data_IF_231524215592
#
_entry.id   IF_231524215592
#
_cell.length_a   1.000
_cell.length_b   1.000
_cell.length_c   1.000
_cell.angle_alpha   90.00
_cell.angle_beta   90.00
_cell.angle_gamma   90.00
#
_symmetry.space_group_name_H-M   'P 1'
#
loop_
_entity.id
_entity.type
_entity.pdbx_description
1 polymer ?
#
# COMPACT_ATOMS: atom_id res chain seq x y z
N UNK A 1 49.90 6.43 -50.47
CA UNK A 1 48.05 6.57 -51.85
C UNK A 1 48.28 7.50 -52.37
N UNK A 2 47.94 8.69 -51.59
CA UNK A 2 47.20 9.91 -52.12
C UNK A 2 48.71 10.76 -52.80
N UNK A 3 50.01 10.92 -51.75
CA UNK A 3 50.83 11.29 -52.41
C UNK A 3 51.20 10.95 -53.98
N UNK A 4 51.28 9.50 -54.12
CA UNK A 4 51.42 8.74 -55.50
C UNK A 4 50.25 9.66 -56.14
N UNK A 5 49.16 9.29 -55.83
CA UNK A 5 48.04 10.04 -57.05
C UNK A 5 48.81 11.64 -57.50
N UNK A 6 48.89 12.11 -56.25
CA UNK A 6 49.49 13.64 -56.62
C UNK A 6 50.53 13.86 -57.42
N UNK A 7 51.67 13.09 -57.33
CA UNK A 7 52.47 13.28 -58.53
C UNK A 7 52.50 12.88 -59.61
N UNK A 8 51.43 11.39 -59.97
CA UNK A 8 51.18 11.10 -61.39
C UNK A 8 50.21 12.00 -61.93
N UNK A 9 49.47 12.93 -61.20
CA UNK A 9 48.24 14.09 -61.99
C UNK A 9 48.71 15.14 -61.43
N UNK A 10 49.55 15.87 -62.17
CA UNK A 10 49.56 17.58 -61.12
C UNK A 10 48.30 18.22 -61.57
N UNK A 11 47.72 18.00 -62.27
CA UNK A 11 46.89 18.85 -62.66
C UNK A 11 45.97 19.02 -61.26
N UNK A 12 45.71 18.12 -60.30
CA UNK A 12 45.29 17.68 -59.37
C UNK A 12 45.56 18.95 -58.09
N UNK A 13 47.14 19.07 -58.06
CA UNK A 13 47.52 20.27 -57.16
C UNK A 13 47.07 21.55 -57.84
N UNK A 14 47.93 21.44 -58.98
CA UNK A 14 47.62 23.06 -59.69
C UNK A 14 46.72 23.71 -60.47
N UNK A 15 45.50 22.89 -60.65
CA UNK A 15 44.18 23.62 -60.59
C UNK A 15 43.15 23.45 -59.11
N UNK A 16 43.44 22.95 -58.27
CA UNK A 16 42.75 22.84 -57.20
C UNK A 16 42.91 24.36 -55.62
N UNK A 17 42.51 24.17 -55.25
CA UNK A 17 42.65 24.80 -53.73
C UNK A 17 42.67 23.84 -52.62
N UNK A 18 43.74 23.96 -52.38
CA UNK A 18 44.06 22.64 -51.00
C UNK A 18 43.43 23.52 -49.67
N UNK A 19 42.36 23.04 -49.02
CA UNK A 19 41.88 23.15 -47.69
C UNK A 19 42.21 22.16 -46.76
N UNK A 20 43.01 23.11 -45.56
CA UNK A 20 43.45 21.77 -44.75
C UNK A 20 42.77 22.48 -43.34
N UNK A 21 41.80 20.96 -42.90
CA UNK A 21 40.99 20.79 -41.81
C UNK A 21 41.52 20.11 -40.51
N UNK A 22 42.09 20.67 -39.67
CA UNK A 22 42.78 20.56 -38.44
C UNK A 22 41.98 19.95 -37.64
N UNK A 23 42.09 19.18 -36.60
CA UNK A 23 41.22 18.51 -35.40
C UNK A 23 40.33 19.61 -34.86
N UNK A 24 39.40 19.75 -33.75
CA UNK A 24 38.65 20.69 -33.79
C UNK A 24 39.18 21.29 -32.15
N UNK A 25 40.21 22.22 -32.41
CA UNK A 25 40.61 23.09 -31.11
C UNK A 25 39.68 23.24 -29.96
N UNK A 26 40.11 23.11 -28.88
CA UNK A 26 38.96 23.23 -27.18
C UNK A 26 37.97 24.28 -27.44
N UNK A 27 37.99 25.06 -27.96
CA UNK A 27 37.45 26.57 -27.90
C UNK A 27 36.03 26.14 -28.99
N UNK A 28 36.10 25.21 -29.71
CA UNK A 28 35.53 24.50 -30.75
C UNK A 28 34.48 23.75 -30.13
N UNK A 29 35.25 22.58 -29.05
CA UNK A 29 34.70 21.52 -28.37
C UNK A 29 33.16 22.45 -27.40
N UNK A 30 34.01 23.51 -26.71
CA UNK A 30 32.91 24.12 -25.96
C UNK A 30 31.72 24.43 -27.05
N UNK A 31 32.02 25.27 -27.96
CA UNK A 31 30.96 26.42 -28.45
C UNK A 31 29.82 25.39 -29.10
N UNK A 32 30.46 24.16 -29.62
CA UNK A 32 29.48 22.73 -30.04
C UNK A 32 28.27 22.43 -28.56
N UNK A 33 29.44 22.16 -27.45
CA UNK A 33 29.01 21.68 -26.41
C UNK A 33 27.44 22.45 -25.94
N UNK A 34 28.15 24.01 -25.65
CA UNK A 34 27.08 24.97 -25.02
C UNK A 34 26.04 25.22 -26.04
N UNK A 35 26.41 24.93 -27.45
CA UNK A 35 25.12 25.27 -28.79
C UNK A 35 24.22 24.28 -28.18
N UNK A 36 24.50 23.00 -28.43
CA UNK A 36 23.62 21.83 -27.89
C UNK A 36 22.92 22.14 -26.79
N UNK A 37 23.66 21.83 -25.60
CA UNK A 37 23.31 22.50 -24.12
C UNK A 37 22.12 23.52 -23.62
N UNK A 38 22.77 24.34 -24.66
CA UNK A 38 21.86 25.72 -24.78
C UNK A 38 20.23 25.32 -24.90
N UNK A 39 20.04 24.76 -25.73
CA UNK A 39 18.31 23.56 -25.97
C UNK A 39 17.74 23.14 -25.10
N UNK A 40 18.70 22.44 -24.21
CA UNK A 40 18.31 21.53 -23.07
C UNK A 40 18.19 22.19 -21.65
N UNK A 41 16.73 22.84 -21.73
CA UNK A 41 16.20 23.91 -20.57
C UNK A 41 16.49 22.59 -19.08
N UNK A 42 16.73 21.34 -18.99
CA UNK A 42 16.34 20.56 -17.88
C UNK A 42 17.91 20.41 -16.77
N UNK A 43 19.10 21.24 -17.57
CA UNK A 43 19.87 21.07 -16.26
C UNK A 43 20.02 22.92 -15.95
N UNK A 44 20.49 23.22 -14.55
CA UNK A 44 20.59 24.21 -14.18
C UNK A 44 21.54 24.80 -14.60
N UNK A 45 21.94 26.09 -14.82
CA UNK A 45 22.82 26.94 -15.51
C UNK A 45 24.38 27.28 -14.40
N UNK A 46 23.90 26.95 -13.24
CA UNK A 46 24.89 27.09 -12.24
C UNK A 46 26.41 25.80 -12.90
N UNK A 47 25.52 24.82 -12.88
CA UNK A 47 26.39 23.40 -13.48
C UNK A 47 26.41 23.26 -14.94
N UNK A 48 26.41 24.01 -16.01
CA UNK A 48 26.18 23.58 -16.98
C UNK A 48 27.64 24.28 -17.98
N UNK A 49 28.04 25.13 -17.38
CA UNK A 49 29.47 25.48 -17.61
C UNK A 49 30.35 24.14 -17.32
N UNK A 50 30.15 23.97 -16.12
CA UNK A 50 31.22 22.85 -15.66
C UNK A 50 31.34 21.74 -16.75
N UNK A 51 29.73 21.25 -17.00
CA UNK A 51 29.81 20.44 -18.15
C UNK A 51 30.00 20.11 -19.28
N UNK A 52 30.22 21.38 -20.09
CA UNK A 52 30.88 22.06 -21.22
C UNK A 52 31.84 21.51 -21.07
N UNK A 53 32.86 22.20 -19.87
CA UNK A 53 34.18 21.91 -19.83
C UNK A 53 34.28 20.30 -20.10
N UNK A 54 33.76 19.70 -19.05
CA UNK A 54 33.99 18.07 -18.44
C UNK A 54 33.72 17.54 -20.32
N UNK A 55 32.74 17.81 -20.97
CA UNK A 55 32.58 17.65 -22.42
C UNK A 55 33.14 17.28 -23.44
N UNK A 56 34.39 18.68 -23.11
CA UNK A 56 35.30 18.64 -24.41
C UNK A 56 37.17 17.92 -23.89
N UNK A 57 36.83 17.94 -22.40
CA UNK A 57 38.05 17.54 -21.81
C UNK A 57 38.07 16.31 -22.06
N UNK A 58 36.86 15.57 -21.88
CA UNK A 58 37.11 14.21 -22.37
C UNK A 58 37.32 13.32 -23.71
N UNK A 59 36.09 14.37 -24.73
CA UNK A 59 36.96 13.97 -26.16
C UNK A 59 38.21 14.42 -26.64
N UNK A 60 38.92 15.60 -25.56
CA UNK A 60 40.62 15.32 -25.80
C UNK A 60 41.40 14.11 -25.02
N UNK A 61 40.67 13.97 -24.26
CA UNK A 61 41.18 12.65 -23.33
C UNK A 61 41.22 11.20 -24.59
N UNK A 62 40.38 11.14 -24.92
CA UNK A 62 39.87 10.49 -26.36
C UNK A 62 40.58 10.57 -27.04
N UNK A 63 41.11 11.70 -27.56
CA UNK A 63 42.05 11.56 -28.44
C UNK A 63 43.23 11.35 -28.10
N UNK A 64 43.98 11.82 -27.22
CA UNK A 64 45.19 11.25 -26.03
C UNK A 64 45.57 9.97 -25.72
N UNK A 65 44.10 9.26 -25.77
CA UNK A 65 44.39 7.82 -25.38
C UNK A 65 44.41 7.21 -27.01
N UNK A 66 43.79 7.52 -28.06
CA UNK A 66 44.30 6.84 -29.19
C UNK A 66 45.38 6.94 -30.12
N UNK A 67 46.07 7.74 -29.42
CA UNK A 67 47.37 8.22 -29.83
C UNK A 67 48.28 6.66 -29.05
N UNK A 68 48.11 7.23 -27.91
CA UNK A 68 48.94 6.22 -27.05
C UNK A 68 48.50 4.69 -27.65
N UNK A 69 47.23 4.03 -28.10
CA UNK A 69 46.67 3.02 -28.27
C UNK A 69 47.42 2.65 -29.57
N UNK A 70 47.82 3.58 -30.46
CA UNK A 70 48.71 3.46 -31.79
C UNK A 70 49.83 3.09 -31.55
N UNK A 71 50.56 3.57 -30.54
CA UNK A 71 51.97 3.42 -30.09
C UNK A 71 52.42 2.27 -29.29
N UNK A 72 50.98 1.52 -28.53
CA UNK A 72 51.64 0.30 -27.65
C UNK A 72 51.05 -0.69 -28.68
N UNK A 73 49.76 -1.10 -29.38
CA UNK A 73 49.38 -1.98 -29.39
C UNK A 73 49.36 -1.80 -31.26
N UNK A 74 50.11 -1.10 -31.92
CA UNK A 74 49.74 -0.51 -33.61
C UNK A 74 48.59 -1.13 -33.88
N UNK A 75 47.37 -0.48 -33.20
CA UNK A 75 45.77 -0.56 -34.18
C UNK A 75 45.22 0.86 -33.38
N UNK A 76 45.19 1.22 -34.93
CA UNK A 76 44.40 2.78 -34.95
C UNK A 76 43.24 2.87 -34.40
N UNK A 77 42.78 4.03 -33.48
CA UNK A 77 41.39 4.30 -32.98
C UNK A 77 41.34 5.73 -33.39
N UNK A 78 40.38 6.04 -33.90
CA UNK A 78 40.04 7.85 -34.12
C UNK A 78 38.85 8.15 -33.44
N UNK A 79 39.34 9.29 -32.74
CA UNK A 79 37.99 10.07 -32.12
C UNK A 79 38.05 11.19 -33.53
N UNK A 80 36.29 11.04 -33.94
CA UNK A 80 36.18 12.32 -35.13
C UNK A 80 35.04 13.47 -34.09
N UNK A 81 34.68 14.61 -34.81
CA UNK A 81 33.82 15.23 -34.58
C UNK A 81 32.37 14.54 -34.50
N UNK A 82 32.14 13.48 -34.96
CA UNK A 82 30.90 12.54 -35.21
C UNK A 82 30.44 12.30 -34.35
N UNK A 83 31.69 11.56 -33.55
CA UNK A 83 31.91 10.90 -32.30
C UNK A 83 31.57 11.79 -31.19
N UNK A 84 31.75 12.65 -31.26
CA UNK A 84 31.60 13.57 -30.15
C UNK A 84 30.22 14.36 -30.14
N UNK A 85 29.68 14.53 -31.17
CA UNK A 85 28.32 14.41 -31.19
C UNK A 85 27.33 13.80 -30.55
N UNK A 86 27.67 12.90 -30.85
CA UNK A 86 26.95 11.66 -30.84
C UNK A 86 26.96 11.37 -29.21
N UNK A 87 28.14 11.25 -28.75
CA UNK A 87 28.14 11.70 -27.15
C UNK A 87 27.70 12.77 -26.11
N UNK A 88 27.09 14.01 -27.08
CA UNK A 88 26.43 14.76 -26.61
C UNK A 88 25.07 14.16 -26.63
N UNK A 89 24.41 13.99 -27.89
CA UNK A 89 23.36 13.34 -28.23
C UNK A 89 22.79 11.82 -26.92
N UNK A 90 23.55 11.10 -27.00
CA UNK A 90 23.85 10.26 -26.25
C UNK A 90 23.35 10.74 -24.63
N UNK A 91 24.08 11.77 -23.70
CA UNK A 91 24.04 12.03 -22.79
C UNK A 91 22.75 12.99 -22.44
N UNK A 92 22.51 13.76 -23.77
CA UNK A 92 21.08 14.81 -23.20
C UNK A 92 19.47 13.39 -23.55
N UNK A 93 20.06 12.19 -24.39
CA UNK A 93 18.68 11.92 -24.23
C UNK A 93 18.97 10.81 -22.96
N UNK A 94 19.94 10.22 -22.43
CA UNK A 94 20.32 9.97 -21.31
C UNK A 94 19.78 9.85 -19.78
N UNK A 95 19.87 11.66 -19.93
CA UNK A 95 19.84 12.57 -18.87
C UNK A 95 18.12 12.60 -18.34
N UNK A 96 17.37 12.93 -19.72
CA UNK A 96 16.25 13.00 -19.80
C UNK A 96 15.13 11.58 -19.14
N UNK A 97 15.85 10.32 -19.79
CA UNK A 97 15.28 9.02 -19.40
C UNK A 97 15.23 8.98 -18.14
N UNK A 98 16.80 9.27 -17.72
CA UNK A 98 16.44 9.34 -15.91
C UNK A 98 16.28 10.07 -15.22
N UNK A 99 15.81 11.51 -15.66
CA UNK A 99 15.06 12.66 -15.07
C UNK A 99 14.31 12.01 -14.93
N UNK A 100 13.15 11.41 -16.03
CA UNK A 100 11.48 11.10 -15.75
C UNK A 100 11.71 10.07 -15.30
N UNK A 101 12.73 8.90 -15.26
CA UNK A 101 12.21 7.57 -14.56
C UNK A 101 12.29 8.06 -12.85
N UNK A 102 13.35 9.16 -12.32
CA UNK A 102 13.52 9.58 -11.34
C UNK A 102 12.21 10.46 -10.47
N UNK A 103 11.40 11.12 -11.30
CA UNK A 103 10.18 12.02 -11.17
C UNK A 103 9.08 11.07 -10.95
N UNK A 104 8.88 9.58 -11.61
CA UNK A 104 7.73 8.99 -11.14
C UNK A 104 8.06 8.42 -10.35
N UNK A 105 9.57 7.67 -9.69
CA UNK A 105 9.99 7.18 -8.09
C UNK A 105 9.35 8.17 -7.55
N UNK A 106 9.66 9.46 -7.53
CA UNK A 106 9.16 10.13 -6.66
C UNK A 106 8.08 11.04 -6.17
N UNK A 107 7.04 10.91 -7.91
CA UNK A 107 5.60 10.47 -6.92
C UNK A 107 5.00 9.63 -6.48
N UNK A 108 5.24 8.36 -7.08
CA UNK A 108 4.76 7.07 -6.15
C UNK A 108 5.29 7.21 -4.65
N UNK A 109 6.60 7.65 -4.32
CA UNK A 109 6.48 7.91 -3.51
C UNK A 109 5.74 9.04 -2.37
N UNK A 110 5.47 9.85 -3.36
CA UNK A 110 4.79 10.85 -2.38
C UNK A 110 3.19 10.27 -2.53
N UNK A 111 2.53 9.44 -3.20
CA UNK A 111 1.24 9.19 -3.44
C UNK A 111 1.75 7.86 -2.45
N UNK A 112 2.50 7.44 -1.97
CA UNK A 112 2.81 6.55 -0.65
C UNK A 112 2.45 6.76 0.43
N UNK A 113 3.08 8.41 0.50
CA UNK A 113 3.01 9.05 2.27
C UNK A 113 1.80 9.69 1.63
N UNK A 114 1.03 10.16 1.18
CA UNK A 114 -0.19 10.97 1.32
C UNK A 114 -1.53 9.25 1.57
N UNK A 115 -1.40 8.11 1.27
CA UNK A 115 -1.99 7.32 1.14
C UNK A 115 -1.70 6.69 3.11
N UNK A 116 -0.35 6.75 3.70
CA UNK A 116 0.16 6.54 4.98
C UNK A 116 -0.72 7.92 5.56
N UNK A 117 -0.64 8.70 5.43
CA UNK A 117 -1.61 10.04 6.00
C UNK A 117 -2.92 9.52 6.11
N UNK A 118 -3.44 9.12 4.88
CA UNK A 118 -4.85 8.89 5.16
C UNK A 118 -5.28 7.93 6.05
N UNK A 119 -4.83 6.53 5.84
CA UNK A 119 -4.95 6.03 6.91
C UNK A 119 -4.56 5.88 8.51
N UNK A 120 -3.79 7.18 9.00
CA UNK A 120 -2.97 7.46 10.24
C UNK A 120 -4.87 8.11 10.99
N UNK A 121 -5.26 9.21 9.32
CA UNK A 121 -6.25 10.00 10.18
C UNK A 121 -7.97 8.89 10.26
N UNK A 122 -7.83 8.00 9.21
CA UNK A 122 -8.51 6.72 9.29
C UNK A 122 -8.92 5.79 10.83
N UNK A 123 -7.45 5.24 11.41
CA UNK A 123 -7.35 4.76 11.85
C UNK A 123 -7.66 5.95 13.41
N UNK A 124 -7.44 7.05 13.98
CA UNK A 124 -7.87 8.17 14.87
C UNK A 124 -9.32 7.98 14.92
N UNK A 125 -9.94 8.19 13.58
CA UNK A 125 -11.60 8.21 13.72
C UNK A 125 -12.53 6.64 14.22
N UNK A 126 -11.40 5.78 13.85
CA UNK A 126 -11.76 4.47 14.26
C UNK A 126 -11.91 4.13 15.88
N UNK A 127 -10.53 4.61 16.50
CA UNK A 127 -10.68 4.72 17.69
C UNK A 127 -11.62 5.22 18.50
N UNK A 128 -12.04 6.05 18.15
CA UNK A 128 -12.99 7.39 18.38
C UNK A 128 -14.31 6.69 18.26
N UNK A 129 -14.77 6.07 17.52
CA UNK A 129 -15.86 5.26 17.35
C UNK A 129 -16.02 3.73 18.34
N UNK A 130 -14.76 3.19 18.42
CA UNK A 130 -14.45 2.16 19.46
C UNK A 130 -14.39 2.46 20.57
N UNK A 131 -14.31 3.46 20.98
CA UNK A 131 -14.33 4.05 21.88
C UNK A 131 -16.21 4.51 22.65
N UNK A 132 -16.13 4.76 21.97
CA UNK A 132 -17.94 4.92 21.95
C UNK A 132 -18.62 3.54 22.59
N UNK A 133 -18.28 2.48 21.47
CA UNK A 133 -19.11 2.13 21.51
C UNK A 133 -18.64 0.79 22.10
N UNK A 134 -17.50 0.73 22.91
CA UNK A 134 -16.97 0.06 23.76
C UNK A 134 -17.62 0.74 25.41
N UNK A 135 -18.32 1.83 25.25
CA UNK A 135 -18.61 2.99 26.55
C UNK A 135 -20.43 1.87 26.72
N UNK A 136 -21.25 2.29 25.45
CA UNK A 136 -22.70 1.63 24.91
C UNK A 136 -22.61 -0.13 25.02
N UNK A 137 -21.35 -0.65 25.23
CA UNK A 137 -21.38 -2.04 25.14
C UNK A 137 -21.53 -2.19 26.89
N UNK A 138 -20.52 -1.71 27.62
CA UNK A 138 -21.02 -1.76 29.14
C UNK A 138 -21.82 -1.88 29.89
N UNK A 139 -22.42 -0.43 29.29
CA UNK A 139 -23.58 -0.49 30.26
C UNK A 139 -25.34 -1.63 29.75
N UNK A 140 -24.84 -1.56 27.97
CA UNK A 140 -25.93 -2.86 27.41
C UNK A 140 -25.66 -4.43 28.69
N UNK A 141 -24.45 -4.50 28.58
CA UNK A 141 -24.17 -6.02 29.29
C UNK A 141 -24.50 -5.42 31.27
N UNK A 142 -24.04 -4.59 31.34
CA UNK A 142 -24.35 -4.26 32.73
C UNK A 142 -26.34 -4.56 32.71
N UNK A 143 -26.75 -3.66 32.02
CA UNK A 143 -27.92 -3.84 31.99
C UNK A 143 -29.06 -5.12 31.93
N UNK A 144 -28.19 -6.17 30.60
CA UNK A 144 -28.26 -7.54 30.46
C UNK A 144 -28.11 -8.45 31.70
N UNK A 145 -26.84 -8.45 32.33
CA UNK A 145 -26.44 -8.95 33.74
C UNK A 145 -27.60 -8.09 34.88
N UNK A 146 -28.39 -7.14 34.92
CA UNK A 146 -29.32 -6.79 36.26
C UNK A 146 -30.04 -7.78 35.49
N UNK A 147 -30.99 -7.84 34.09
CA UNK A 147 -32.47 -7.95 34.15
C UNK A 147 -32.01 -10.12 34.23
N UNK A 148 -30.79 -10.28 33.69
CA UNK A 148 -30.64 -11.73 34.29
C UNK A 148 -30.42 -12.55 36.02
N UNK A 149 -30.24 -11.52 36.90
CA UNK A 149 -29.97 -11.25 38.19
C UNK A 149 -31.68 -11.22 38.42
N UNK A 150 -32.61 -10.51 38.03
CA UNK A 150 -34.01 -10.85 38.13
C UNK A 150 -34.66 -11.56 37.80
N UNK A 151 -34.43 -12.22 36.52
CA UNK A 151 -35.00 -13.45 36.08
C UNK A 151 -34.85 -14.38 36.95
N UNK A 152 -33.71 -15.14 37.11
CA UNK A 152 -32.91 -15.88 38.36
C UNK A 152 -33.79 -16.04 39.52
N UNK A 153 -33.80 -14.61 40.12
CA UNK A 153 -34.85 -14.48 41.57
C UNK A 153 -36.02 -14.92 41.10
N UNK A 154 -36.50 -14.10 40.39
CA UNK A 154 -38.03 -14.46 40.15
C UNK A 154 -38.72 -15.93 39.30
N UNK A 155 -37.57 -17.02 38.78
CA UNK A 155 -37.55 -18.12 38.53
C UNK A 155 -37.69 -19.00 39.66
N UNK A 156 -36.39 -18.67 40.66
CA UNK A 156 -36.63 -19.46 42.17
C UNK A 156 -37.71 -19.14 42.77
N UNK A 157 -37.98 -17.49 42.64
CA UNK A 157 -39.50 -17.61 43.76
C UNK A 157 -40.55 -18.48 43.58
N UNK A 158 -40.80 -18.44 41.79
CA UNK A 158 -41.97 -19.01 40.81
C UNK A 158 -41.66 -20.73 41.32
N UNK A 159 -40.51 -21.18 41.23
CA UNK A 159 -40.14 -22.62 41.43
C UNK A 159 -40.36 -22.87 43.03
N UNK A 160 -40.42 -21.95 43.78
CA UNK A 160 -40.93 -22.27 45.34
C UNK A 160 -42.08 -22.53 45.62
N UNK A 161 -42.94 -21.70 44.64
CA UNK A 161 -44.42 -20.71 44.51
C UNK A 161 -44.66 -22.33 44.29
N UNK A 162 -44.13 -22.88 42.80
CA UNK A 162 -44.88 -24.21 41.85
C UNK A 162 -44.71 -26.15 43.35
N UNK A 163 -43.60 -25.62 43.69
CA UNK A 163 -43.49 -26.49 44.84
C UNK A 163 -44.57 -26.41 46.00
N UNK A 164 -44.97 -25.57 46.41
CA UNK A 164 -45.68 -25.22 47.61
C UNK A 164 -46.93 -25.63 47.89
N UNK A 165 -47.26 -24.94 45.95
CA UNK A 165 -48.66 -25.50 45.39
C UNK A 165 -48.97 -26.79 44.80
N UNK A 166 -47.88 -27.50 44.50
CA UNK A 166 -47.74 -29.26 44.58
C UNK A 166 -47.80 -30.02 45.65
N UNK A 167 -47.52 -29.00 47.25
CA UNK A 167 -47.46 -30.04 48.35
C UNK A 167 -48.70 -29.69 48.77
N UNK A 168 -49.62 -28.48 48.72
CA UNK A 168 -50.85 -28.43 49.26
C UNK A 168 -51.62 -28.75 48.36
N UNK A 169 -51.56 -29.48 46.92
CA UNK A 169 -52.54 -29.92 46.46
C UNK A 169 -52.74 -31.71 46.54
N UNK A 170 -51.93 -32.10 46.91
CA UNK A 170 -51.41 -33.53 47.85
C UNK A 170 -52.25 -33.33 48.94
N UNK A 171 -51.90 -32.46 50.04
CA UNK A 171 -53.16 -32.44 50.89
C UNK A 171 -54.08 -32.47 50.90
N UNK A 172 -54.76 -31.56 50.30
CA UNK A 172 -55.78 -31.48 49.86
C UNK A 172 -56.75 -32.93 48.87
N UNK A 173 -55.87 -33.59 47.87
CA UNK A 173 -56.28 -34.53 47.19
C UNK A 173 -55.87 -35.85 48.68
N UNK A 174 -55.34 -35.70 49.51
CA UNK A 174 -54.96 -36.48 50.67
C UNK A 174 -56.49 -36.44 51.60
N UNK A 175 -56.52 -34.99 51.92
CA UNK A 175 -58.06 -34.74 52.86
C UNK A 175 -59.24 -34.87 52.22
N UNK A 176 -59.34 -34.97 50.43
CA UNK A 176 -60.23 -35.58 49.42
C UNK A 176 -60.73 -36.92 49.62
N UNK A 177 -59.25 -37.83 50.02
CA UNK A 177 -59.72 -39.53 49.89
C UNK A 177 -60.07 -39.88 51.67
N UNK A 178 -60.03 -39.03 52.66
CA UNK A 178 -60.33 -39.17 53.30
C UNK A 178 -61.81 -38.43 53.70
N UNK A 179 -62.44 -37.33 53.14
CA UNK A 179 -63.43 -37.18 53.48
C UNK A 179 -64.41 -37.98 52.56
N UNK A 180 -64.09 -38.63 51.43
CA UNK A 180 -64.93 -39.61 50.30
C UNK A 180 -64.87 -41.17 51.42
N UNK A 181 -63.84 -41.36 52.00
CA UNK A 181 -63.99 -42.63 52.81
C UNK A 181 -65.26 -42.18 54.59
N UNK A 182 -65.15 -41.39 55.13
CA UNK A 182 -65.98 -40.60 55.94
C UNK A 182 -67.11 -40.31 55.17
N UNK A 183 -67.38 -39.77 53.99
CA UNK A 183 -68.71 -39.90 53.25
C UNK A 183 -69.45 -41.08 52.85
N UNK A 184 -68.73 -42.06 52.79
CA UNK A 184 -69.19 -43.38 51.98
C UNK A 184 -69.16 -44.38 53.53
N UNK A 185 -68.36 -43.70 54.78
CA UNK A 185 -68.74 -44.18 56.17
C UNK A 185 -70.81 -43.95 56.67
N UNK A 186 -70.95 -42.71 56.26
CA UNK A 186 -72.05 -41.73 56.52
C UNK A 186 -72.84 -42.34 55.46
N UNK A 187 -72.81 -42.41 54.45
CA UNK A 187 -74.26 -43.10 53.48
C UNK A 187 -73.98 -44.73 53.66
N UNK A 188 -73.41 -45.42 54.22
CA UNK A 188 -73.31 -46.74 54.62
C UNK A 188 -74.73 -46.74 55.86
N UNK A 189 -73.87 -45.97 56.74
CA UNK A 189 -75.15 -45.65 58.15
C UNK A 189 -76.10 -45.23 57.86
N UNK A 190 -76.63 -44.54 56.92
CA UNK A 190 -77.51 -44.10 56.40
C UNK A 190 -78.71 -44.72 55.63
N UNK A 191 -77.83 -45.86 55.09
CA UNK A 191 -78.45 -47.28 54.03
C UNK A 191 -78.75 -47.93 55.37
N UNK A 192 -78.23 -48.38 56.20
CA UNK A 192 -78.36 -49.37 57.07
C UNK A 192 -80.02 -49.06 57.74
N UNK A 193 -80.16 -47.60 58.32
CA UNK A 193 -81.11 -46.85 58.78
C UNK A 193 -82.29 -47.09 58.04
N UNK A 194 -82.11 -46.74 56.91
CA UNK A 194 -83.15 -47.17 55.36
C UNK A 194 -83.90 -48.15 55.50
N UNK A 195 -82.86 -49.24 55.23
CA UNK A 195 -83.44 -50.80 55.50
C UNK A 195 -84.39 -51.23 56.38
N UNK A 196 -83.38 -50.78 57.54
CA UNK A 196 -84.07 -51.27 58.99
C UNK A 196 -85.66 -50.28 58.84
N UNK A 197 -85.95 -49.27 58.30
CA UNK A 197 -87.75 -48.52 58.11
C UNK A 197 -88.21 -49.06 56.92
N UNK A 198 -87.72 -50.16 55.88
CA UNK A 198 -88.56 -50.80 55.07
C UNK A 198 -88.77 -51.80 55.00
N UNK A 199 -88.54 -52.57 56.13
CA UNK A 199 -88.85 -53.73 57.07
C UNK A 199 -89.86 -53.39 57.98
N UNK A 200 -90.05 -52.53 58.30
CA UNK A 200 -91.22 -52.19 59.41
C UNK A 200 -92.58 -51.25 58.71
#
# INVERSE_FOLDING_TARGET
>A
MLLYRARNFPALINNTTIDYFARWPQQALYAVAEHFLSRFKLISDEYKNNIIEHMAMVHESVNFYCDIYMEKMRRKAYATPTNYLDFIHTFIHLYKQKKEDLSKQAERLNVGIIRIDEASILIQEMDKKLEIQRKELAIKTKKCDDLLTEITTLTAKQTERKSRALDKKQLVDEQLITIEKEKHDAESQLEEVMSALNEA
#
